data_IF_006544419429
#
_entry.id   IF_006544419429
#
_cell.length_a   1.000
_cell.length_b   1.000
_cell.length_c   1.000
_cell.angle_alpha   90.00
_cell.angle_beta   90.00
_cell.angle_gamma   90.00
#
_symmetry.space_group_name_H-M   'P 1'
#
loop_
_entity.id
_entity.type
_entity.pdbx_description
1 polymer ?
#
# COMPACT_ATOMS: atom_id res chain seq x y z
N UNK A 1 5.40 19.91 84.77
CA UNK A 1 4.72 20.59 84.49
C UNK A 1 3.46 20.56 83.32
N UNK A 2 2.75 19.51 83.82
CA UNK A 2 1.72 19.24 83.67
C UNK A 2 0.57 20.38 82.70
N UNK A 3 0.20 19.85 81.31
CA UNK A 3 -1.01 19.02 81.73
C UNK A 3 -1.76 18.15 80.12
N UNK A 4 -1.88 17.16 80.86
CA UNK A 4 -2.81 16.36 79.93
C UNK A 4 -3.99 17.24 79.31
N UNK A 5 -5.07 16.84 77.83
CA UNK A 5 -6.10 16.21 78.12
C UNK A 5 -6.81 15.96 76.59
N UNK A 6 -6.76 15.06 76.65
CA UNK A 6 -7.15 14.22 75.06
C UNK A 6 -8.57 14.75 74.82
N UNK A 7 -9.15 14.60 73.28
CA UNK A 7 -10.30 14.42 72.89
C UNK A 7 -10.42 13.81 71.79
N UNK A 8 -10.85 12.45 71.67
CA UNK A 8 -11.49 11.70 70.91
C UNK A 8 -12.70 11.96 69.98
N UNK A 9 -12.48 11.92 68.64
CA UNK A 9 -13.83 12.30 67.71
C UNK A 9 -13.19 11.58 66.20
N UNK A 10 -14.38 10.52 66.61
CA UNK A 10 -14.94 9.67 65.42
C UNK A 10 -14.50 9.52 63.68
N UNK A 11 -14.27 8.20 63.65
CA UNK A 11 -13.77 7.68 62.32
C UNK A 11 -15.23 7.53 61.65
N UNK A 12 -15.58 8.53 60.54
CA UNK A 12 -16.78 8.31 59.31
C UNK A 12 -16.17 7.84 57.99
N UNK A 13 -16.17 6.63 57.99
CA UNK A 13 -15.70 5.82 56.66
C UNK A 13 -16.40 6.13 55.36
N UNK A 14 -16.38 6.95 54.49
CA UNK A 14 -16.97 7.53 53.33
C UNK A 14 -16.63 6.33 52.02
N UNK A 15 -17.19 5.56 51.94
CA UNK A 15 -16.99 4.60 50.55
C UNK A 15 -17.20 5.45 49.81
N UNK A 16 -16.20 6.24 48.82
CA UNK A 16 -16.70 6.69 47.19
C UNK A 16 -16.55 6.01 46.28
N UNK A 17 -17.55 5.15 45.95
CA UNK A 17 -17.91 4.32 44.63
C UNK A 17 -17.20 4.83 43.63
N UNK A 18 -16.04 4.60 43.00
CA UNK A 18 -15.78 5.28 41.73
C UNK A 18 -16.08 4.80 40.73
N UNK A 19 -16.88 5.09 40.03
CA UNK A 19 -17.68 4.10 38.64
C UNK A 19 -16.76 4.95 37.66
N UNK A 20 -15.50 3.89 37.73
CA UNK A 20 -14.97 4.12 36.07
C UNK A 20 -15.74 3.78 34.83
N UNK A 21 -15.96 4.75 34.65
CA UNK A 21 -17.03 4.58 33.33
C UNK A 21 -15.89 4.35 31.81
N UNK A 22 -15.80 3.23 31.28
CA UNK A 22 -15.04 2.94 30.42
C UNK A 22 -15.34 3.76 28.91
N UNK A 23 -14.96 4.73 29.05
CA UNK A 23 -15.06 5.56 27.97
C UNK A 23 -14.62 4.64 26.64
N UNK A 24 -15.26 4.34 25.73
CA UNK A 24 -14.60 3.53 24.62
C UNK A 24 -14.06 4.97 23.84
N UNK A 25 -12.67 4.99 23.69
CA UNK A 25 -11.98 5.68 23.44
C UNK A 25 -12.65 5.75 21.63
N UNK A 26 -12.70 6.49 20.90
CA UNK A 26 -12.88 6.94 19.89
C UNK A 26 -11.55 7.21 18.96
N UNK A 27 -11.40 6.48 18.16
CA UNK A 27 -10.18 6.30 17.63
C UNK A 27 -10.47 7.77 17.22
N UNK A 28 -9.48 9.09 17.46
CA UNK A 28 -9.92 10.02 16.37
C UNK A 28 -8.61 9.75 15.30
N UNK A 29 -9.47 10.14 14.39
CA UNK A 29 -8.86 9.92 12.77
C UNK A 29 -8.25 11.65 13.17
N UNK A 30 -7.05 11.90 13.54
CA UNK A 30 -6.19 12.88 12.97
C UNK A 30 -6.52 13.45 11.34
N UNK A 31 -6.57 14.24 11.35
CA UNK A 31 -6.91 15.05 10.09
C UNK A 31 -5.83 14.62 9.14
N UNK A 32 -5.77 13.87 8.62
CA UNK A 32 -4.98 13.69 7.19
C UNK A 32 -3.64 15.31 6.97
N UNK A 33 -2.77 15.69 7.11
CA UNK A 33 -1.74 16.65 6.83
C UNK A 33 -2.12 16.33 5.21
N UNK A 34 -2.46 17.88 4.37
CA UNK A 34 -2.56 17.79 3.25
C UNK A 34 -1.38 17.61 1.84
N UNK A 35 -1.16 16.74 1.45
CA UNK A 35 -0.25 16.55 0.59
C UNK A 35 0.09 17.25 -0.33
N UNK A 36 1.24 17.17 -0.93
CA UNK A 36 1.60 17.92 -2.30
C UNK A 36 2.19 17.61 -3.16
N UNK A 37 2.94 16.14 -2.59
CA UNK A 37 3.67 15.34 -3.36
C UNK A 37 3.25 14.13 -2.97
N UNK A 38 3.31 13.42 -4.78
CA UNK A 38 2.59 11.65 -4.95
C UNK A 38 4.19 11.20 -5.27
N UNK A 39 4.20 10.09 -4.66
CA UNK A 39 5.77 9.21 -5.66
C UNK A 39 4.72 7.85 -5.57
N UNK A 40 5.01 7.55 -6.77
CA UNK A 40 3.97 6.19 -7.61
C UNK A 40 5.15 5.31 -7.66
N UNK A 41 5.10 4.04 -7.53
CA UNK A 41 5.89 2.62 -7.39
C UNK A 41 4.88 1.53 -8.36
N UNK A 42 5.68 1.21 -8.82
CA UNK A 42 5.34 0.00 -10.07
C UNK A 42 5.58 -1.19 -9.70
N UNK A 43 5.04 -2.10 -9.99
CA UNK A 43 5.30 -3.96 -9.53
C UNK A 43 5.91 -4.39 -10.30
N UNK A 44 6.22 -6.01 -10.09
CA UNK A 44 6.65 -6.63 -11.24
C UNK A 44 6.23 -6.95 -12.87
N UNK A 45 6.79 -7.17 -14.29
CA UNK A 45 6.10 -6.74 -14.97
C UNK A 45 5.83 -5.57 -15.86
N UNK A 46 6.21 -4.25 -15.02
CA UNK A 46 6.02 -3.11 -15.01
C UNK A 46 6.96 -2.34 -15.21
N UNK A 47 6.95 -1.07 -15.84
CA UNK A 47 7.70 0.09 -15.29
C UNK A 47 6.81 1.63 -15.02
N UNK A 48 7.58 2.59 -14.70
CA UNK A 48 6.45 4.11 -14.29
C UNK A 48 5.78 3.88 -15.37
N UNK A 49 5.22 3.82 -16.55
CA UNK A 49 4.32 4.17 -17.25
C UNK A 49 3.36 3.60 -17.23
N UNK A 50 3.25 2.57 -16.45
CA UNK A 50 1.57 1.78 -15.77
C UNK A 50 1.11 2.99 -14.91
N UNK A 51 1.65 4.07 -14.57
CA UNK A 51 0.46 5.29 -14.26
C UNK A 51 0.71 6.23 -15.21
N UNK A 52 0.78 6.46 -16.19
CA UNK A 52 0.55 7.42 -17.22
C UNK A 52 -1.05 7.95 -17.44
N UNK A 53 -2.11 7.04 -16.91
CA UNK A 53 -3.32 7.54 -17.04
C UNK A 53 -3.82 8.46 -15.71
N UNK A 54 -2.99 7.99 -14.43
CA UNK A 54 -3.24 8.03 -13.38
C UNK A 54 -2.31 9.95 -13.46
N UNK A 55 -1.30 10.06 -13.67
CA UNK A 55 -0.29 10.83 -13.07
C UNK A 55 -1.13 12.38 -14.04
N UNK A 56 -1.60 12.48 -15.23
CA UNK A 56 -2.44 13.99 -15.73
C UNK A 56 -3.46 14.31 -14.54
N UNK A 57 -4.30 13.31 -13.75
CA UNK A 57 -5.89 13.52 -13.07
C UNK A 57 -4.82 14.00 -11.67
N UNK A 58 -3.47 13.72 -11.14
CA UNK A 58 -3.04 14.25 -10.11
C UNK A 58 -2.42 15.36 -10.62
N UNK A 59 -1.78 16.03 -10.91
CA UNK A 59 -1.18 16.76 -11.81
C UNK A 59 -2.05 18.53 -12.06
N UNK A 60 -3.40 17.81 -12.57
CA UNK A 60 -4.90 18.91 -12.79
C UNK A 60 -5.00 19.40 -11.43
N UNK A 61 -4.56 18.77 -10.33
CA UNK A 61 -5.19 19.71 -9.18
C UNK A 61 -4.02 20.21 -7.95
N UNK A 62 -3.03 20.19 -9.22
CA UNK A 62 -1.95 20.58 -8.41
C UNK A 62 -0.71 19.71 -7.51
N UNK A 63 -0.65 18.45 -7.47
CA UNK A 63 0.21 17.93 -6.66
C UNK A 63 1.71 17.71 -7.93
N UNK A 64 2.18 17.34 -6.83
CA UNK A 64 4.07 17.29 -7.88
C UNK A 64 3.71 15.66 -7.97
N UNK A 65 4.07 14.95 -8.84
CA UNK A 65 3.76 13.49 -8.75
C UNK A 65 5.36 13.25 -9.98
N UNK A 66 5.55 12.31 -8.93
CA UNK A 66 7.11 11.69 -9.58
C UNK A 66 6.89 9.74 -9.81
N UNK A 67 6.81 9.18 -10.67
CA UNK A 67 7.01 7.69 -10.88
C UNK A 67 8.17 7.34 -10.48
N UNK A 68 8.57 6.27 -9.77
CA UNK A 68 9.73 5.70 -9.51
C UNK A 68 9.94 4.67 -10.30
N UNK A 69 11.37 4.38 -10.94
CA UNK A 69 11.41 2.85 -11.75
C UNK A 69 12.82 2.15 -11.04
N UNK A 70 11.93 1.00 -10.66
CA UNK A 70 12.16 -0.04 -9.69
C UNK A 70 13.39 -0.59 -10.57
N UNK A 71 14.25 -1.05 -10.59
CA UNK A 71 15.63 -2.09 -11.16
C UNK A 71 15.16 -3.27 -11.30
N UNK A 72 14.31 -3.91 -9.96
CA UNK A 72 13.36 -4.79 -10.49
C UNK A 72 14.64 -6.47 -10.26
N UNK A 73 15.62 -5.89 -9.28
CA UNK A 73 16.72 -6.86 -8.77
C UNK A 73 17.01 -7.70 -7.69
N UNK A 74 16.47 -6.44 -6.58
CA UNK A 74 16.23 -6.85 -5.53
C UNK A 74 15.22 -5.82 -4.85
N UNK A 75 14.40 -6.76 -3.55
CA UNK A 75 13.98 -5.51 -2.84
C UNK A 75 14.40 -4.69 -2.33
N UNK A 76 15.67 -4.71 -1.44
CA UNK A 76 16.22 -3.58 -0.96
C UNK A 76 16.65 -2.43 -2.12
N UNK A 77 17.48 -2.78 -2.87
CA UNK A 77 17.59 -1.58 -4.71
C UNK A 77 16.16 -0.76 -4.74
N UNK A 78 15.17 -2.02 -5.01
CA UNK A 78 13.68 -1.43 -5.30
C UNK A 78 13.59 -0.05 -4.41
N UNK A 79 13.78 -0.66 -2.92
CA UNK A 79 13.24 0.71 -1.98
C UNK A 79 14.55 1.39 -1.56
N UNK A 80 15.82 1.45 -2.28
CA UNK A 80 16.80 2.49 -1.99
C UNK A 80 16.53 3.45 -3.65
N UNK A 81 15.68 2.88 -4.38
CA UNK A 81 15.34 3.93 -5.04
C UNK A 81 14.23 4.87 -5.25
N UNK A 82 13.55 4.00 -4.14
CA UNK A 82 12.02 4.86 -3.73
C UNK A 82 13.02 5.88 -2.59
N UNK A 83 13.49 5.45 -1.60
CA UNK A 83 14.21 6.88 -1.26
C UNK A 83 14.85 7.62 -1.26
N UNK A 84 15.46 7.03 -2.61
CA UNK A 84 15.70 8.62 -3.34
C UNK A 84 15.21 9.30 -3.96
N UNK A 85 14.20 8.96 -4.62
CA UNK A 85 13.24 9.79 -5.00
C UNK A 85 12.39 10.42 -3.82
N UNK A 86 12.07 9.90 -2.33
CA UNK A 86 11.45 10.70 -1.26
C UNK A 86 12.53 11.76 -0.62
N UNK A 87 13.70 11.12 -0.84
CA UNK A 87 14.61 12.47 -0.43
C UNK A 87 14.23 14.24 -1.33
N UNK A 88 13.76 13.43 -2.50
CA UNK A 88 13.90 15.11 -2.94
C UNK A 88 12.21 15.62 -3.61
N UNK A 89 11.57 15.27 -2.32
CA UNK A 89 10.16 15.33 -2.33
C UNK A 89 10.66 16.51 -1.42
N UNK A 90 9.95 17.96 -1.34
CA UNK A 90 9.81 18.97 -0.54
C UNK A 90 8.73 19.45 0.67
N UNK A 91 7.89 18.09 0.76
CA UNK A 91 7.13 18.19 1.88
C UNK A 91 6.14 16.38 2.29
N UNK A 92 4.86 16.88 2.58
CA UNK A 92 4.18 15.70 2.77
C UNK A 92 3.61 14.67 1.95
N UNK A 93 4.18 13.27 1.74
CA UNK A 93 3.90 12.94 0.26
C UNK A 93 2.89 11.48 0.56
N UNK A 94 2.13 11.37 -0.75
CA UNK A 94 1.55 10.12 -0.35
C UNK A 94 2.42 9.14 -1.22
N UNK A 95 2.73 7.77 -0.54
CA UNK A 95 3.74 7.17 -1.40
C UNK A 95 2.32 5.98 -1.24
N UNK A 96 2.65 5.57 -3.40
CA UNK A 96 1.42 5.00 -3.99
C UNK A 96 2.37 3.78 -4.55
N UNK A 97 2.11 2.58 -4.81
CA UNK A 97 2.48 1.40 -4.45
C UNK A 97 1.06 0.44 -5.76
N UNK A 98 1.58 -0.23 -6.78
CA UNK A 98 1.02 -1.25 -7.41
C UNK A 98 1.60 -2.72 -7.41
N UNK A 99 1.29 -3.35 -7.19
CA UNK A 99 1.39 -4.80 -7.18
C UNK A 99 2.34 -5.23 -6.35
N UNK A 100 3.77 -6.12 -6.78
CA UNK A 100 4.70 -5.91 -5.90
C UNK A 100 5.33 -4.35 -5.41
N UNK A 101 4.91 -3.58 -5.91
CA UNK A 101 6.15 -2.13 -5.32
C UNK A 101 5.22 -1.96 -3.79
N UNK A 102 3.84 -2.81 -3.39
CA UNK A 102 3.70 -2.81 -2.24
C UNK A 102 4.44 -3.17 -1.22
N UNK A 103 5.26 -3.88 -1.30
CA UNK A 103 6.22 -4.33 -0.53
C UNK A 103 7.19 -3.33 -0.14
N UNK A 104 7.85 -2.67 -1.37
CA UNK A 104 8.61 -1.62 -1.71
C UNK A 104 8.03 -0.39 -0.37
N UNK A 105 6.71 -0.23 -0.93
CA UNK A 105 5.79 0.52 0.47
C UNK A 105 5.85 0.28 1.07
N UNK A 106 5.20 -0.87 1.64
CA UNK A 106 5.08 -1.34 2.86
C UNK A 106 6.96 -1.06 3.68
N UNK A 107 7.99 -1.37 3.33
CA UNK A 107 8.95 -1.33 3.90
C UNK A 107 9.95 0.34 3.93
N UNK A 108 9.25 1.00 3.19
CA UNK A 108 9.87 2.43 2.83
C UNK A 108 8.64 3.28 3.06
N UNK A 109 7.65 2.88 3.66
CA UNK A 109 6.30 4.35 3.73
C UNK A 109 6.75 4.61 5.39
N UNK A 110 7.69 3.88 6.33
CA UNK A 110 7.63 5.18 7.42
C UNK A 110 8.54 6.45 7.23
N UNK A 111 9.35 6.78 6.27
CA UNK A 111 9.61 8.05 6.19
C UNK A 111 8.99 9.15 6.75
N UNK A 112 9.46 10.11 7.46
CA UNK A 112 9.06 11.22 7.87
C UNK A 112 8.04 11.89 6.95
N UNK A 113 8.53 12.22 5.86
CA UNK A 113 7.87 12.86 4.92
C UNK A 113 6.30 12.07 4.28
N UNK A 114 6.16 10.49 4.19
CA UNK A 114 5.64 10.00 4.25
C UNK A 114 3.86 10.16 4.63
N UNK A 115 3.35 10.80 4.08
CA UNK A 115 1.65 11.08 5.16
C UNK A 115 1.00 9.91 5.34
N UNK A 116 0.76 9.76 4.02
CA UNK A 116 -0.20 7.94 3.87
C UNK A 116 0.11 7.29 2.44
N UNK A 117 -0.22 6.04 2.99
CA UNK A 117 0.26 4.83 1.79
C UNK A 117 -1.10 4.44 1.33
N UNK A 118 -1.46 4.43 -0.38
CA UNK A 118 -2.27 3.85 -1.31
C UNK A 118 -1.46 2.27 -1.33
N UNK A 119 -2.68 1.44 -1.68
CA UNK A 119 -2.30 0.26 -2.35
C UNK A 119 -3.08 -0.13 -3.60
N UNK A 120 -2.96 -0.25 -4.66
CA UNK A 120 -3.57 -0.48 -5.91
C UNK A 120 -3.05 -2.27 -6.15
N UNK A 121 -4.07 -3.08 -6.29
CA UNK A 121 -3.63 -4.33 -6.33
C UNK A 121 -2.65 -5.31 -5.75
N UNK A 122 -2.24 -4.59 -4.70
CA UNK A 122 -0.49 -4.43 -3.94
C UNK A 122 -0.90 -5.08 -2.86
N UNK A 123 0.74 -6.11 -3.50
CA UNK A 123 1.10 -6.95 -1.88
C UNK A 123 1.02 -5.86 -0.71
N UNK A 124 1.36 -6.83 0.10
CA UNK A 124 0.73 -5.59 1.62
C UNK A 124 1.38 -6.63 2.77
N UNK A 125 2.75 -7.54 2.94
CA UNK A 125 3.11 -8.62 3.55
C UNK A 125 3.13 -7.52 5.28
N UNK A 126 3.15 -8.30 6.72
CA UNK A 126 3.87 -7.88 7.62
C UNK A 126 5.70 -7.85 7.82
N UNK A 127 6.13 -6.99 8.54
CA UNK A 127 7.26 -7.36 9.00
C UNK A 127 7.84 -8.79 9.39
N UNK A 128 9.20 -9.53 8.55
CA UNK A 128 9.07 -10.55 8.36
C UNK A 128 8.16 -11.72 7.83
N UNK A 129 7.15 -11.89 7.21
CA UNK A 129 6.31 -12.59 6.84
C UNK A 129 6.83 -12.89 5.27
N UNK A 130 6.48 -14.31 5.20
CA UNK A 130 6.55 -14.68 4.00
C UNK A 130 5.73 -14.65 3.09
N UNK A 131 5.44 -14.08 2.21
CA UNK A 131 4.41 -13.57 1.21
C UNK A 131 3.77 -14.73 0.15
N UNK A 132 5.16 -15.48 -0.24
CA UNK A 132 4.82 -15.95 -0.79
C UNK A 132 4.14 -17.63 0.19
N UNK A 133 4.11 -17.90 0.85
CA UNK A 133 3.33 -18.63 2.04
C UNK A 133 2.29 -18.27 2.31
N UNK A 134 1.90 -16.81 2.56
CA UNK A 134 0.86 -16.34 2.79
C UNK A 134 0.00 -16.50 1.17
N UNK A 135 0.44 -16.17 -0.08
CA UNK A 135 -0.09 -16.34 -0.81
C UNK A 135 -0.67 -17.84 -1.43
N UNK A 136 -0.27 -18.56 -0.84
CA UNK A 136 -0.36 -20.05 -1.39
C UNK A 136 -1.53 -20.46 -0.07
N UNK A 137 -1.76 -20.00 0.42
CA UNK A 137 -3.53 -20.19 1.53
C UNK A 137 -4.57 -19.70 0.70
N UNK A 138 -4.93 -19.51 0.01
CA UNK A 138 -5.08 -18.46 -1.72
C UNK A 138 -5.39 -19.58 -2.32
N UNK A 139 -6.22 -19.83 -3.63
CA UNK A 139 -6.03 -20.02 -5.23
C UNK A 139 -5.00 -19.45 -6.09
N UNK A 140 -4.52 -20.57 -6.31
CA UNK A 140 -3.46 -20.18 -7.58
C UNK A 140 -3.82 -19.39 -8.21
N UNK A 141 -2.94 -17.62 -8.33
CA UNK A 141 -3.99 -16.88 -9.77
C UNK A 141 -3.28 -17.41 -11.51
N UNK A 142 -3.87 -17.63 -11.93
CA UNK A 142 -4.15 -17.45 -13.45
C UNK A 142 -2.95 -17.50 -14.15
N UNK A 143 -2.41 -16.31 -13.78
CA UNK A 143 -1.02 -15.88 -14.31
C UNK A 143 0.36 -16.34 -13.95
N UNK A 144 -0.05 -16.88 -12.53
CA UNK A 144 0.97 -17.84 -12.15
C UNK A 144 1.67 -18.67 -13.62
N UNK A 145 0.85 -19.19 -14.23
CA UNK A 145 0.96 -20.32 -15.14
C UNK A 145 1.69 -19.99 -16.64
N UNK A 146 2.09 -18.62 -16.76
CA UNK A 146 2.06 -17.64 -18.00
C UNK A 146 4.43 -17.45 -17.28
N UNK A 147 4.46 -17.76 -16.17
CA UNK A 147 5.86 -16.97 -16.05
C UNK A 147 7.06 -17.79 -16.94
N UNK A 148 7.50 -17.14 -17.48
CA UNK A 148 8.79 -17.57 -18.30
C UNK A 148 9.96 -17.08 -17.39
N UNK A 149 10.38 -18.51 -17.26
CA UNK A 149 12.26 -17.95 -16.51
C UNK A 149 13.24 -17.96 -17.57
N UNK A 150 14.07 -17.00 -17.54
CA UNK A 150 15.25 -17.27 -18.43
C UNK A 150 16.31 -16.50 -17.94
N UNK A 151 17.49 -16.86 -17.39
CA UNK A 151 19.07 -16.34 -17.37
C UNK A 151 18.96 -15.31 -15.96
N UNK A 152 17.85 -16.18 -15.05
CA UNK A 152 18.06 -15.84 -13.94
C UNK A 152 16.71 -14.42 -13.47
N UNK A 153 15.83 -14.14 -14.86
CA UNK A 153 14.92 -13.57 -14.11
C UNK A 153 13.37 -13.99 -15.33
N UNK A 154 12.73 -13.39 -14.39
CA UNK A 154 11.17 -14.44 -14.53
C UNK A 154 10.72 -12.69 -15.42
N UNK A 155 9.09 -12.84 -16.50
CA UNK A 155 8.19 -12.33 -17.24
C UNK A 155 7.38 -12.91 -17.71
N UNK A 156 5.98 -12.46 -17.60
CA UNK A 156 4.95 -12.79 -17.94
C UNK A 156 5.03 -13.31 -19.51
N UNK A 157 4.45 -14.04 -20.30
CA UNK A 157 4.75 -14.35 -21.55
C UNK A 157 3.26 -13.39 -22.30
N UNK A 158 3.34 -13.65 -23.71
CA UNK A 158 2.23 -12.28 -23.91
C UNK A 158 1.07 -13.15 -23.73
N UNK A 159 0.52 -14.00 -23.51
CA UNK A 159 -0.73 -14.50 -23.73
C UNK A 159 -1.16 -14.26 -22.09
N UNK A 160 -0.36 -14.51 -21.10
CA UNK A 160 -0.48 -14.32 -19.44
C UNK A 160 -0.62 -12.63 -19.45
N UNK A 161 0.48 -12.44 -20.09
CA UNK A 161 0.08 -10.92 -19.48
C UNK A 161 -1.16 -9.69 -20.19
N UNK A 162 -1.65 -10.46 -21.80
CA UNK A 162 -2.67 -10.06 -22.18
C UNK A 162 -3.96 -10.42 -21.72
N UNK A 163 -3.65 -11.63 -21.04
CA UNK A 163 -5.41 -12.72 -21.05
C UNK A 163 -5.49 -12.20 -19.27
N UNK A 164 -4.54 -12.13 -18.40
CA UNK A 164 -4.16 -12.42 -17.25
C UNK A 164 -3.92 -10.87 -15.95
N UNK A 165 -3.05 -10.36 -16.70
CA UNK A 165 -2.53 -8.88 -15.90
C UNK A 165 -3.00 -7.71 -16.50
N UNK A 166 -3.80 -7.93 -17.76
CA UNK A 166 -4.01 -6.60 -18.67
C UNK A 166 -5.39 -7.23 -19.15
N UNK A 167 -6.21 -8.10 -19.09
CA UNK A 167 -7.81 -8.44 -19.34
C UNK A 167 -8.37 -7.79 -19.79
N UNK A 168 -8.96 -6.53 -19.29
CA UNK A 168 -9.82 -4.85 -19.30
C UNK A 168 -8.78 -4.09 -20.09
N UNK A 169 -7.36 -4.32 -20.70
CA UNK A 169 -6.87 -3.10 -21.42
C UNK A 169 -7.61 -3.53 -22.76
N UNK A 170 -7.54 -2.63 -23.36
CA UNK A 170 -7.77 -2.51 -24.89
C UNK A 170 -6.51 -3.30 -25.44
N UNK A 171 -7.03 -3.83 -26.59
CA UNK A 171 -5.54 -4.66 -26.72
C UNK A 171 -4.05 -4.34 -27.21
N UNK A 172 -4.30 -3.35 -27.66
CA UNK A 172 -2.94 -2.26 -28.42
C UNK A 172 -2.67 -1.23 -27.32
N UNK A 173 -2.71 -0.98 -26.43
CA UNK A 173 -2.39 -0.73 -25.38
C UNK A 173 -1.66 -1.88 -24.53
N UNK A 174 -2.67 -3.13 -24.56
CA UNK A 174 -1.77 -4.07 -23.20
C UNK A 174 -0.75 -4.62 -24.11
N UNK A 175 -0.82 -4.71 -25.54
CA UNK A 175 0.78 -5.16 -26.01
C UNK A 175 2.00 -4.18 -26.01
N UNK A 176 1.69 -2.85 -26.04
CA UNK A 176 2.44 -1.61 -25.76
C UNK A 176 2.98 -2.13 -24.05
N UNK A 177 2.65 -2.11 -23.35
CA UNK A 177 2.52 -2.71 -21.96
C UNK A 177 3.46 -3.92 -22.05
N UNK A 178 3.44 -4.87 -22.45
CA UNK A 178 3.63 -6.36 -22.42
C UNK A 178 5.11 -5.72 -23.47
N UNK A 179 5.38 -4.84 -24.40
CA UNK A 179 7.02 -4.69 -24.55
C UNK A 179 8.05 -3.88 -23.62
N UNK A 180 7.56 -3.39 -22.49
CA UNK A 180 8.07 -2.29 -22.03
C UNK A 180 8.10 -2.98 -20.60
N UNK A 181 7.38 -4.15 -20.41
CA UNK A 181 7.29 -4.96 -19.20
C UNK A 181 8.78 -4.76 -18.36
N UNK A 182 8.94 -4.57 -17.39
CA UNK A 182 9.98 -4.90 -16.49
C UNK A 182 10.59 -6.70 -16.33
N UNK A 183 11.49 -7.43 -16.85
CA UNK A 183 11.91 -8.33 -16.29
C UNK A 183 12.28 -8.32 -14.75
N UNK A 184 12.09 -9.24 -13.73
CA UNK A 184 11.93 -9.27 -12.07
C UNK A 184 13.25 -10.49 -12.04
N UNK A 185 14.36 -9.95 -11.76
CA UNK A 185 15.44 -11.37 -11.17
C UNK A 185 14.95 -12.01 -10.42
N UNK A 186 15.19 -13.04 -10.23
CA UNK A 186 14.60 -14.58 -9.71
C UNK A 186 14.25 -14.47 -8.06
N UNK A 187 15.69 -13.68 -7.50
CA UNK A 187 15.79 -13.94 -5.99
C UNK A 187 14.99 -13.29 -5.34
N UNK A 188 14.33 -11.85 -6.03
CA UNK A 188 12.98 -10.85 -5.43
C UNK A 188 12.09 -11.71 -5.18
N UNK A 189 11.27 -12.96 -5.26
CA UNK A 189 10.39 -13.49 -4.78
C UNK A 189 10.76 -13.98 -3.64
N UNK A 190 11.78 -14.16 -3.07
CA UNK A 190 12.18 -14.44 -1.58
C UNK A 190 12.63 -13.42 -0.68
N UNK A 191 12.56 -12.15 -0.81
CA UNK A 191 12.58 -11.05 -0.42
C UNK A 191 11.74 -10.62 0.98
N UNK A 192 12.31 -10.39 1.72
CA UNK A 192 11.08 -9.81 2.67
C UNK A 192 11.70 -8.72 3.63
N UNK A 193 10.10 -7.95 3.91
CA UNK A 193 9.93 -6.91 4.27
C UNK A 193 10.89 -6.77 5.68
N UNK A 194 11.08 -5.98 6.03
CA UNK A 194 11.72 -6.17 7.94
C UNK A 194 11.03 -5.22 8.55
N UNK A 195 10.11 -4.22 7.99
CA UNK A 195 8.87 -2.91 8.59
C UNK A 195 7.45 -3.13 7.70
N UNK A 196 6.51 -2.67 8.34
CA UNK A 196 5.28 -2.89 7.76
C UNK A 196 4.82 -1.11 7.84
N UNK A 197 5.02 -0.30 7.27
CA UNK A 197 4.99 1.12 7.56
C UNK A 197 3.23 1.43 7.73
N UNK A 198 2.35 0.47 6.82
CA UNK A 198 0.86 0.36 7.48
C UNK A 198 0.35 0.46 8.41
N UNK A 199 1.57 -0.34 9.75
CA UNK A 199 0.89 -0.39 10.96
C UNK A 199 0.67 0.98 12.16
N UNK A 200 1.17 1.94 11.13
CA UNK A 200 1.60 3.26 11.65
C UNK A 200 1.21 4.29 10.84
N UNK A 201 0.86 4.53 9.86
CA UNK A 201 0.65 5.16 8.43
C UNK A 201 -0.81 5.14 8.36
N UNK A 202 -2.02 5.79 7.98
CA UNK A 202 -3.16 5.71 7.13
C UNK A 202 -2.72 5.09 6.45
N UNK A 203 -3.91 4.31 5.88
CA UNK A 203 -3.58 3.47 4.73
C UNK A 203 -4.76 3.13 3.83
N UNK A 204 -4.60 3.55 2.55
CA UNK A 204 -5.42 2.93 1.42
C UNK A 204 -5.80 2.22 0.56
N UNK A 205 -6.50 1.32 0.19
CA UNK A 205 -6.40 -0.21 -0.61
C UNK A 205 -7.38 -0.10 -1.33
N UNK A 206 -7.16 -0.41 -2.90
CA UNK A 206 -8.01 -0.78 -4.05
C UNK A 206 -7.45 -2.12 -4.44
N UNK A 207 -8.70 -3.09 -4.33
CA UNK A 207 -9.05 -4.53 -4.35
C UNK A 207 -9.29 -4.34 -6.22
N UNK A 208 -8.96 -5.19 -7.01
CA UNK A 208 -9.28 -5.79 -8.31
C UNK A 208 -10.06 -6.81 -8.18
N UNK A 209 -11.48 -6.84 -8.14
CA UNK A 209 -12.76 -7.88 -8.04
C UNK A 209 -12.49 -8.89 -9.24
N UNK A 210 -11.68 -8.85 -10.56
CA UNK A 210 -11.34 -9.49 -11.38
C UNK A 210 -9.75 -9.53 -11.27
N UNK A 211 -8.76 -9.69 -10.87
CA UNK A 211 -7.70 -9.86 -10.73
C UNK A 211 -7.25 -11.05 -11.01
N UNK A 212 -6.39 -11.65 -11.80
CA UNK A 212 -6.12 -12.95 -12.25
C UNK A 212 -4.16 -13.35 -11.64
N UNK A 213 -3.82 -12.30 -11.31
CA UNK A 213 -2.50 -12.03 -11.28
C UNK A 213 -2.08 -12.19 -9.68
N UNK A 214 -2.95 -11.82 -9.03
CA UNK A 214 -3.00 -11.66 -7.29
C UNK A 214 -4.18 -11.86 -6.57
N UNK A 215 -4.78 -13.05 -6.37
CA UNK A 215 -6.12 -13.75 -6.03
C UNK A 215 -6.84 -12.40 -4.75
N UNK A 216 -8.26 -12.02 -5.20
CA UNK A 216 -8.73 -11.04 -4.72
C UNK A 216 -9.30 -10.99 -3.52
N UNK A 217 -9.42 -12.21 -2.81
CA UNK A 217 -9.30 -12.40 -1.58
C UNK A 217 -8.17 -12.55 -0.50
N UNK A 218 -7.20 -12.90 -1.18
CA UNK A 218 -6.09 -12.21 -0.89
C UNK A 218 -6.04 -10.95 -0.32
N UNK A 219 -6.07 -9.91 -1.55
CA UNK A 219 -6.12 -8.51 -1.49
C UNK A 219 -7.39 -8.11 -0.72
N UNK A 220 -8.00 -8.33 -0.16
CA UNK A 220 -9.45 -8.25 0.36
C UNK A 220 -8.68 -8.37 2.19
N UNK A 221 -7.96 -9.50 2.31
CA UNK A 221 -7.27 -9.78 3.45
C UNK A 221 -6.26 -9.29 3.90
N UNK A 222 -5.59 -8.38 3.36
CA UNK A 222 -4.39 -7.37 3.26
C UNK A 222 -4.77 -6.27 3.73
N UNK A 223 -6.28 -6.03 2.92
CA UNK A 223 -7.04 -4.44 3.49
C UNK A 223 -7.36 -4.71 4.38
N UNK A 224 -8.20 -5.83 5.00
CA UNK A 224 -8.59 -5.69 6.03
C UNK A 224 -7.71 -5.81 7.16
N UNK A 225 -6.46 -6.52 7.15
CA UNK A 225 -5.79 -6.69 8.34
C UNK A 225 -4.94 -5.06 8.48
N UNK A 226 -4.91 -4.05 7.29
CA UNK A 226 -4.35 -2.75 7.44
C UNK A 226 -5.03 -2.16 8.24
N UNK A 227 -6.27 -2.60 7.92
CA UNK A 227 -7.61 -1.44 8.48
C UNK A 227 -7.80 -0.29 7.44
N UNK A 228 -7.48 -0.68 6.19
CA UNK A 228 -7.09 0.22 5.05
C UNK A 228 -8.70 0.66 4.68
N UNK A 229 -8.80 2.04 4.52
CA UNK A 229 -9.95 2.34 3.84
C UNK A 229 -10.09 1.84 2.30
N UNK A 230 -10.61 0.88 2.19
CA UNK A 230 -11.00 0.32 1.18
C UNK A 230 -11.84 0.29 -0.11
N UNK A 231 -11.64 0.42 -0.99
CA UNK A 231 -12.76 0.74 -2.50
C UNK A 231 -12.15 -0.52 -3.25
N UNK A 232 -13.65 -1.18 -3.84
CA UNK A 232 -13.24 -2.50 -4.85
C UNK A 232 -13.69 -1.86 -5.95
N UNK A 233 -12.89 -2.30 -7.23
CA UNK A 233 -13.04 -1.97 -8.53
C UNK A 233 -13.57 -3.29 -9.61
N UNK A 234 -14.18 -3.66 -10.26
CA UNK A 234 -14.16 -4.93 -11.08
C UNK A 234 -13.39 -4.48 -12.49
N UNK A 235 -12.32 -5.01 -12.30
CA UNK A 235 -11.07 -4.79 -13.14
C UNK A 235 -9.94 -5.72 -13.37
N UNK A 236 -8.94 -5.84 -13.64
CA UNK A 236 -8.20 -6.71 -14.05
C UNK A 236 -7.49 -6.29 -13.25
N UNK A 237 -6.05 -6.67 -13.26
CA UNK A 237 -4.83 -6.72 -12.10
C UNK A 237 -4.30 -5.18 -12.23
N UNK A 238 -4.42 -4.11 -13.50
CA UNK A 238 -3.79 -2.81 -13.98
C UNK A 238 -4.94 -2.35 -13.92
N UNK A 239 -5.97 -2.30 -12.78
CA UNK A 239 -6.94 -1.35 -12.24
C UNK A 239 -6.75 0.18 -12.46
N UNK A 240 -5.03 0.35 -12.25
CA UNK A 240 -4.63 1.84 -12.58
C UNK A 240 -4.64 2.59 -14.08
N UNK A 241 -4.84 1.21 -14.89
CA UNK A 241 -4.98 1.89 -16.35
C UNK A 241 -6.44 1.60 -16.75
N UNK A 242 -7.35 0.85 -16.50
CA UNK A 242 -8.66 1.02 -16.80
C UNK A 242 -9.48 1.79 -16.09
N UNK A 243 -8.92 2.31 -14.88
CA UNK A 243 -9.95 2.67 -13.94
C UNK A 243 -9.50 3.90 -13.60
N UNK A 244 -8.51 4.99 -13.95
CA UNK A 244 -7.63 5.97 -13.53
C UNK A 244 -8.20 7.21 -13.04
N UNK A 245 -9.12 7.42 -12.96
CA UNK A 245 -10.32 8.10 -12.46
C UNK A 245 -10.51 8.10 -10.50
N UNK A 246 -11.05 6.60 -10.58
CA UNK A 246 -11.36 6.06 -9.48
C UNK A 246 -9.80 5.76 -8.74
N UNK A 247 -9.07 5.49 -9.02
CA UNK A 247 -7.30 5.10 -8.25
C UNK A 247 -7.38 6.70 -8.10
N UNK A 248 -7.27 8.01 -9.12
CA UNK A 248 -6.89 9.49 -8.85
C UNK A 248 -7.21 9.57 -7.72
N UNK A 249 -8.97 9.34 -7.43
CA UNK A 249 -9.75 9.79 -6.46
C UNK A 249 -9.30 9.61 -4.79
N UNK A 250 -8.92 7.96 -5.28
CA UNK A 250 -8.16 7.58 -3.72
C UNK A 250 -7.12 8.08 -3.40
N UNK A 251 -6.56 8.21 -4.00
CA UNK A 251 -5.03 9.21 -4.19
C UNK A 251 -5.14 10.79 -3.72
N UNK A 252 -6.05 11.07 -4.17
CA UNK A 252 -6.52 12.46 -3.55
C UNK A 252 -7.31 12.45 -2.02
N UNK A 253 -7.78 11.52 -2.09
CA UNK A 253 -8.03 11.23 -0.56
C UNK A 253 -7.67 11.34 0.23
N UNK A 254 -6.40 10.22 -0.10
CA UNK A 254 -5.05 10.01 0.84
C UNK A 254 -4.32 10.90 1.38
N UNK A 255 -4.32 11.80 -0.06
CA UNK A 255 -3.57 13.59 0.36
C UNK A 255 -4.44 14.45 1.04
N UNK A 256 -5.63 13.89 1.36
CA UNK A 256 -6.20 15.08 1.91
C UNK A 256 -7.03 16.21 1.12
N UNK A 257 -7.36 15.52 0.04
CA UNK A 257 -7.53 16.57 -1.14
C UNK A 257 -9.17 15.95 -1.24
N UNK A 258 -10.50 16.96 -1.03
CA UNK A 258 -11.90 16.89 -1.17
C UNK A 258 -12.03 16.15 -2.65
N UNK A 259 -12.49 15.08 -2.85
CA UNK A 259 -12.72 14.32 -3.76
C UNK A 259 -14.48 14.54 -4.28
#
# INVERSE_FOLDING_TARGET
MLDRRTVAAALLAGAATSIIGAGKARAQTQPLTPARNVVLVHGLYADGSCWLRVIPLLQQVGLNVTAVQNPLRSLDEDCEFTRRTLTLQDGPTVLVAHSYGGEVVTQTGGDPKVSALVYCSARAPDANEDYTALAKAYPTPPASAGLVHANGYVQLSEEAFLRDFAGDIDPGTARALYAVQGRAAEPIFGDRVTQAAWRTKPSFYQVSSKDRTINPDLQRFMAKRMKAKTIEIESSHLGIISHPRKIANLILEAAGHAT
#
